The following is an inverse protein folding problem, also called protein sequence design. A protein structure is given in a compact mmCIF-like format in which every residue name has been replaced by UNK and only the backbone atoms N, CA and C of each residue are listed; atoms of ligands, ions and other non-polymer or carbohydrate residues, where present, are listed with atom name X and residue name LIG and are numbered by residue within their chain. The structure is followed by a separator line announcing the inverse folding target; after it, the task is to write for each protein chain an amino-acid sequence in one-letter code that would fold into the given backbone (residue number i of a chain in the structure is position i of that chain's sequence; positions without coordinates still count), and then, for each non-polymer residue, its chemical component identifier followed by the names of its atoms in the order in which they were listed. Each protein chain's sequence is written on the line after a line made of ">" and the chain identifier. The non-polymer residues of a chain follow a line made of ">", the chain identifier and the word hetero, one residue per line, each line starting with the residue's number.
data_IF_341369519964
#
_entry.id   IF_341369519964
#
_cell.length_a   1.000
_cell.length_b   1.000
_cell.length_c   1.000
_cell.angle_alpha   90.00
_cell.angle_beta   90.00
_cell.angle_gamma   90.00
#
_symmetry.space_group_name_H-M   'P 1'
#
loop_
_entity.id
_entity.type
_entity.pdbx_description
1 polymer ?
#
# COMPACT_ATOMS: atom_id res chain seq x y z
N UNK A 1 2.81 -21.80 -24.64
CA UNK A 1 1.83 -21.71 -23.55
C UNK A 1 0.46 -21.48 -24.86
N UNK A 2 -0.42 -22.49 -24.36
CA UNK A 2 -1.73 -23.06 -24.80
C UNK A 2 -2.41 -21.85 -24.44
N UNK A 3 -3.78 -21.37 -25.42
CA UNK A 3 -5.01 -20.21 -24.79
C UNK A 3 -5.30 -20.66 -23.52
N UNK A 4 -5.43 -21.56 -23.04
CA UNK A 4 -5.89 -22.38 -21.23
C UNK A 4 -5.43 -22.27 -20.31
N UNK A 5 -3.74 -22.44 -20.62
CA UNK A 5 -2.48 -22.34 -19.59
C UNK A 5 -2.32 -20.73 -19.24
N UNK A 6 -2.89 -20.34 -20.45
CA UNK A 6 -2.46 -18.24 -20.68
C UNK A 6 -3.78 -17.65 -19.76
N UNK A 7 -4.83 -18.40 -20.09
CA UNK A 7 -6.03 -17.92 -18.99
C UNK A 7 -6.19 -18.17 -17.78
N UNK A 8 -5.59 -19.14 -17.69
CA UNK A 8 -5.49 -19.71 -15.98
C UNK A 8 -4.92 -18.86 -15.58
N UNK A 9 -3.34 -18.80 -15.73
CA UNK A 9 -2.18 -17.65 -14.88
C UNK A 9 -2.74 -16.18 -15.22
N UNK A 10 -3.52 -16.13 -16.21
CA UNK A 10 -4.11 -14.58 -16.28
C UNK A 10 -4.94 -14.47 -14.99
N UNK A 11 -6.15 -15.13 -15.04
CA UNK A 11 -7.16 -15.50 -13.79
C UNK A 11 -6.04 -15.27 -12.10
N UNK A 12 -5.13 -16.37 -12.26
CA UNK A 12 -4.53 -16.76 -11.23
C UNK A 12 -3.84 -15.48 -10.68
N UNK A 13 -2.78 -14.33 -11.22
CA UNK A 13 -2.60 -13.22 -10.95
C UNK A 13 -3.33 -12.15 -10.61
N UNK A 14 -5.12 -12.23 -11.64
CA UNK A 14 -5.54 -11.32 -11.55
C UNK A 14 -6.46 -11.69 -9.33
N UNK A 15 -6.48 -12.90 -9.30
CA UNK A 15 -7.35 -13.22 -7.97
C UNK A 15 -5.93 -13.13 -6.77
N UNK A 16 -4.21 -13.25 -7.00
CA UNK A 16 -3.45 -13.22 -6.14
C UNK A 16 -3.56 -11.38 -6.48
N UNK A 17 -3.66 -10.83 -7.03
CA UNK A 17 -3.88 -8.97 -7.04
C UNK A 17 -4.89 -8.97 -6.14
N UNK A 18 -6.36 -9.08 -5.83
CA UNK A 18 -7.13 -9.71 -4.88
C UNK A 18 -6.94 -9.89 -3.69
N UNK A 19 -6.40 -10.46 -3.39
CA UNK A 19 -5.85 -11.58 -2.23
C UNK A 19 -4.82 -10.66 -1.59
N UNK A 20 -3.63 -10.40 -2.31
CA UNK A 20 -2.73 -9.51 -2.17
C UNK A 20 -3.15 -8.07 -1.31
N UNK A 21 -4.06 -7.07 -1.57
CA UNK A 21 -4.58 -6.17 -1.18
C UNK A 21 -5.31 -6.36 -0.49
N UNK A 22 -6.47 -7.73 0.51
CA UNK A 22 -6.61 -8.04 1.55
C UNK A 22 -5.67 -7.47 2.44
N UNK A 23 -4.36 -8.14 2.36
CA UNK A 23 -3.22 -7.74 3.42
C UNK A 23 -2.73 -6.59 3.32
N UNK A 24 -2.91 -5.80 2.31
CA UNK A 24 -2.75 -4.05 2.30
C UNK A 24 -3.62 -3.90 3.47
N UNK A 25 -4.75 -4.07 3.46
CA UNK A 25 -5.83 -3.21 4.32
C UNK A 25 -5.43 -4.41 6.32
N UNK A 26 -5.15 -5.35 5.78
CA UNK A 26 -4.83 -5.91 7.20
C UNK A 26 -3.62 -5.19 7.47
N UNK A 27 -2.37 -4.70 6.61
CA UNK A 27 -0.75 -3.72 7.29
C UNK A 27 -1.83 -2.84 7.76
N UNK A 28 -2.33 -2.10 6.97
CA UNK A 28 -3.32 -0.60 7.34
C UNK A 28 -3.81 -0.74 8.95
N UNK A 29 -4.82 -1.77 8.79
CA UNK A 29 -5.45 -1.88 9.86
C UNK A 29 -4.67 -1.57 11.82
N UNK A 30 -3.24 -2.66 11.06
CA UNK A 30 -1.95 -2.87 12.50
C UNK A 30 -1.43 -1.47 12.36
N UNK A 31 -1.41 -0.95 11.76
CA UNK A 31 -0.98 0.80 11.73
C UNK A 31 -1.79 1.36 12.50
N UNK A 32 -3.35 1.37 11.93
CA UNK A 32 -3.97 2.08 12.62
C UNK A 32 -4.47 1.98 14.07
N UNK A 33 -4.28 0.84 14.72
CA UNK A 33 -4.74 0.03 15.81
C UNK A 33 -3.78 0.38 16.35
N UNK A 34 -2.12 0.58 16.21
CA UNK A 34 -1.26 1.08 17.00
C UNK A 34 -1.08 2.12 17.31
N UNK A 35 -1.81 3.12 16.25
CA UNK A 35 -1.94 4.68 16.37
C UNK A 35 -2.83 5.16 16.96
N UNK A 36 -3.77 4.60 17.82
CA UNK A 36 -4.97 4.59 18.83
C UNK A 36 -4.79 4.28 20.17
N UNK A 37 -3.92 2.92 20.41
CA UNK A 37 -3.70 2.36 21.09
C UNK A 37 -2.64 3.05 22.21
N UNK A 38 -3.13 2.73 23.20
CA UNK A 38 -2.40 3.51 24.40
C UNK A 38 -1.36 2.37 24.73
N UNK A 39 -0.33 3.22 25.16
CA UNK A 39 1.27 2.73 25.22
C UNK A 39 1.26 0.98 25.61
N UNK A 40 0.51 1.02 26.91
CA UNK A 40 0.52 -0.69 27.56
C UNK A 40 -0.73 -1.28 26.44
N UNK A 41 -1.46 -1.27 26.13
CA UNK A 41 -2.58 -1.92 25.33
C UNK A 41 -2.09 -2.29 23.70
N UNK A 42 -1.16 -1.81 23.18
CA UNK A 42 -0.95 -1.73 21.76
C UNK A 42 -1.12 -3.59 21.10
N UNK A 43 -1.07 -4.39 22.36
CA UNK A 43 -1.00 -6.20 21.94
C UNK A 43 -2.17 -6.44 22.40
N UNK A 44 -3.33 -5.70 22.75
CA UNK A 44 -4.96 -6.45 23.35
C UNK A 44 -5.50 -6.21 22.09
N UNK A 45 -6.59 -7.09 21.65
CA UNK A 45 -7.48 -6.57 21.13
C UNK A 45 -8.82 -5.50 21.27
N UNK A 46 -8.82 -4.86 20.30
CA UNK A 46 -9.04 -3.46 20.01
C UNK A 46 -10.11 -3.61 19.87
N UNK A 47 -11.37 -3.95 20.43
CA UNK A 47 -12.81 -4.34 18.86
C UNK A 47 -13.25 -3.25 19.01
N UNK A 48 -13.19 -2.21 19.56
CA UNK A 48 -14.05 -1.03 18.85
C UNK A 48 -13.08 -0.39 17.76
N UNK A 49 -12.29 -0.47 17.91
CA UNK A 49 -11.36 -0.07 16.82
C UNK A 49 -11.54 -0.88 15.37
N UNK A 50 -11.41 -2.24 15.65
CA UNK A 50 -11.61 -3.45 14.98
C UNK A 50 -13.14 -2.89 14.15
N UNK A 51 -14.36 -2.93 15.22
CA UNK A 51 -15.38 -2.40 14.43
C UNK A 51 -14.90 -1.35 13.75
N UNK A 52 -14.63 0.11 13.87
CA UNK A 52 -14.76 0.99 13.53
C UNK A 52 -13.66 1.01 11.99
N UNK A 53 -12.88 0.22 12.26
CA UNK A 53 -12.02 0.55 10.52
C UNK A 53 -12.65 -0.36 9.57
N UNK A 54 -13.25 -1.43 10.39
CA UNK A 54 -14.25 -2.71 9.16
C UNK A 54 -15.49 -2.17 8.86
N UNK A 55 -16.06 -1.27 9.53
CA UNK A 55 -17.57 -0.89 9.30
C UNK A 55 -16.94 0.03 7.19
N UNK A 56 -15.71 0.80 7.61
CA UNK A 56 -15.24 1.53 6.22
C UNK A 56 -14.95 0.67 5.34
N UNK A 57 -15.82 0.50 4.49
CA UNK A 57 -15.68 -0.36 3.16
C UNK A 57 -14.82 -0.02 1.80
N UNK A 58 -14.79 1.49 1.92
CA UNK A 58 -13.90 2.66 0.89
C UNK A 58 -12.80 2.24 1.28
N UNK A 59 -11.30 1.60 0.51
CA UNK A 59 -9.92 1.55 1.07
C UNK A 59 -9.52 3.19 1.02
N UNK A 60 -9.98 4.11 0.67
CA UNK A 60 -9.96 5.76 0.74
C UNK A 60 -9.95 5.70 2.21
N UNK A 61 -11.16 5.50 2.51
CA UNK A 61 -11.74 6.40 3.92
C UNK A 61 -10.89 5.48 4.52
N UNK A 62 -10.34 4.02 4.88
CA UNK A 62 -9.51 3.52 5.66
C UNK A 62 -7.86 4.14 5.69
N UNK A 63 -7.55 4.44 4.35
CA UNK A 63 -6.27 5.02 4.52
C UNK A 63 -6.55 6.34 5.82
N UNK A 64 -7.35 7.48 4.97
CA UNK A 64 -7.49 8.63 5.53
C UNK A 64 -8.22 8.50 7.02
N UNK A 65 -8.45 7.53 7.60
CA UNK A 65 -8.61 7.18 9.15
C UNK A 65 -7.73 7.11 9.65
N UNK A 66 -6.78 6.43 8.91
CA UNK A 66 -5.25 5.52 9.06
C UNK A 66 -4.22 6.98 9.73
N UNK A 67 -4.31 7.81 8.69
CA UNK A 67 -3.29 8.87 8.29
C UNK A 67 -3.89 10.15 9.58
N UNK A 68 -5.07 10.10 9.85
CA UNK A 68 -5.63 10.72 10.72
C UNK A 68 -5.07 10.74 12.62
N UNK A 69 -5.02 8.97 12.32
CA UNK A 69 -4.51 8.41 13.62
C UNK A 69 -3.02 8.62 13.51
N UNK A 70 -2.52 8.05 12.75
CA UNK A 70 -0.90 8.49 12.81
C UNK A 70 -1.38 10.04 13.06
N UNK A 71 -1.33 10.97 12.22
CA UNK A 71 -0.32 12.47 12.24
C UNK A 71 -1.22 12.66 14.15
N UNK A 72 -2.28 12.41 14.58
CA UNK A 72 -2.73 12.95 15.48
C UNK A 72 -1.57 12.32 16.29
N UNK A 73 -1.43 10.95 16.55
CA UNK A 73 -0.20 10.56 17.20
C UNK A 73 0.98 11.11 17.21
N UNK A 74 1.78 11.43 16.16
CA UNK A 74 2.88 11.50 16.02
C UNK A 74 3.15 13.08 16.16
N UNK A 75 2.61 13.69 15.83
CA UNK A 75 2.15 15.45 15.94
C UNK A 75 1.82 15.78 17.59
N UNK A 76 1.23 15.04 18.20
CA UNK A 76 1.14 14.91 19.62
C UNK A 76 2.62 15.04 20.33
N UNK A 77 3.02 16.70 21.11
CA UNK A 77 4.52 16.66 21.98
C UNK A 77 5.80 16.46 20.63
N UNK A 78 5.36 16.36 19.11
CA UNK A 78 6.49 16.45 18.36
C UNK A 78 7.59 17.60 18.96
N UNK A 79 8.85 17.47 19.38
CA UNK A 79 9.66 17.78 19.61
C UNK A 79 9.96 19.11 18.34
N UNK A 80 10.90 20.23 18.51
CA UNK A 80 11.32 21.06 17.48
C UNK A 80 12.85 20.74 16.68
N UNK A 81 13.60 19.93 17.55
CA UNK A 81 14.54 19.60 17.15
C UNK A 81 14.53 18.19 15.73
N UNK A 82 15.79 18.72 14.52
CA UNK A 82 15.32 17.97 13.58
C UNK A 82 15.55 16.12 13.40
N UNK A 83 16.67 15.73 14.92
CA UNK A 83 16.69 14.85 14.97
C UNK A 83 15.50 13.98 15.92
N UNK A 84 14.21 14.74 16.13
CA UNK A 84 13.39 13.89 16.78
C UNK A 84 13.06 12.49 16.02
N UNK A 85 13.14 11.28 16.50
CA UNK A 85 12.83 10.18 16.00
C UNK A 85 10.88 10.30 15.31
N UNK A 86 10.08 11.02 16.40
CA UNK A 86 8.95 11.20 15.72
C UNK A 86 9.02 12.28 14.32
N UNK A 87 9.83 12.75 13.80
CA UNK A 87 9.74 13.42 12.54
C UNK A 87 10.14 12.47 11.43
N UNK A 88 11.07 11.48 11.95
CA UNK A 88 11.71 10.72 10.79
C UNK A 88 10.57 9.37 10.65
N UNK A 89 9.50 9.13 11.95
CA UNK A 89 8.81 8.03 11.57
C UNK A 89 7.33 8.77 10.36
N UNK A 90 7.01 10.13 11.07
CA UNK A 90 6.09 10.82 10.07
C UNK A 90 6.34 10.62 8.60
N UNK A 91 7.53 11.24 8.22
CA UNK A 91 8.12 11.41 6.83
C UNK A 91 8.09 9.88 6.43
N UNK A 92 8.63 9.05 7.34
CA UNK A 92 7.92 7.80 6.86
C UNK A 92 6.72 7.19 6.21
N UNK A 93 6.16 7.80 7.59
CA UNK A 93 4.45 7.46 7.38
C UNK A 93 3.50 8.30 5.13
N UNK A 94 3.98 9.57 5.87
CA UNK A 94 4.16 10.07 4.39
C UNK A 94 4.35 9.53 3.38
N UNK A 95 5.26 8.61 3.27
CA UNK A 95 6.22 8.56 1.86
C UNK A 95 4.95 6.81 1.77
N UNK A 96 4.88 6.29 2.57
CA UNK A 96 4.32 4.56 2.66
C UNK A 96 2.44 5.38 2.18
N UNK A 97 1.95 6.28 2.84
CA UNK A 97 0.84 6.25 2.79
C UNK A 97 0.39 6.54 0.90
N UNK A 98 1.69 7.57 0.27
CA UNK A 98 1.66 7.96 -0.91
C UNK A 98 1.53 6.50 -1.79
N UNK A 99 2.65 5.75 -1.43
CA UNK A 99 2.47 4.39 -2.13
C UNK A 99 1.48 3.58 -2.09
N UNK A 100 0.71 3.83 -0.58
CA UNK A 100 -0.42 3.00 -0.55
C UNK A 100 -1.57 3.71 -1.29
N UNK A 101 -2.02 4.66 -1.38
CA UNK A 101 -2.39 5.18 -2.53
C UNK A 101 -2.30 5.16 -4.10
N UNK A 102 -1.34 5.31 -4.31
CA UNK A 102 -1.06 5.12 -5.54
C UNK A 102 -1.22 3.38 -5.65
N UNK A 103 -1.06 2.40 -4.88
CA UNK A 103 -1.55 0.59 -5.28
C UNK A 103 -2.68 0.78 -4.77
N UNK A 104 -3.95 1.64 -3.98
CA UNK A 104 -5.31 2.04 -4.26
C UNK A 104 -5.68 1.98 -5.31
N UNK A 105 -5.42 3.14 -6.45
CA UNK A 105 -5.51 3.47 -7.55
C UNK A 105 -5.54 2.00 -8.37
N UNK A 106 -4.34 1.93 -8.28
CA UNK A 106 -3.94 0.60 -9.19
C UNK A 106 -5.01 -0.74 -9.03
N UNK A 107 -5.61 -0.88 -7.62
CA UNK A 107 -6.96 -2.03 -7.50
C UNK A 107 -7.60 -1.56 -7.57
N UNK A 108 -8.13 -0.71 -7.91
CA UNK A 108 -9.48 0.45 -8.47
C UNK A 108 -9.47 -0.11 -9.45
N UNK A 109 -8.34 0.14 -10.35
CA UNK A 109 -8.49 -0.23 -11.91
C UNK A 109 -8.77 -1.78 -11.72
N UNK A 110 -8.13 -2.27 -11.59
CA UNK A 110 -8.23 -3.98 -12.05
C UNK A 110 -9.23 -4.52 -11.39
N UNK A 111 -9.94 -4.00 -10.32
CA UNK A 111 -11.18 -4.28 -9.86
C UNK A 111 -12.74 -4.18 -10.54
N UNK A 112 -12.31 -3.07 -11.56
CA UNK A 112 -13.21 -2.17 -12.19
C UNK A 112 -13.00 -2.18 -13.61
N UNK A 113 -11.81 -2.93 -14.50
CA UNK A 113 -11.32 -3.41 -15.91
C UNK A 113 -12.42 -4.73 -16.24
N UNK A 114 -12.62 -4.65 -17.45
CA UNK A 114 -13.36 -5.82 -18.04
C UNK A 114 -12.54 -6.60 -18.91
N UNK A 115 -12.21 -7.45 -18.86
CA UNK A 115 -11.39 -8.95 -19.44
C UNK A 115 -11.76 -8.89 -20.70
N UNK A 116 -10.84 -8.63 -21.96
CA UNK A 116 -10.86 -8.48 -23.58
C UNK A 116 -10.18 -10.36 -23.48
N UNK A 117 -10.51 -10.58 -24.37
CA UNK A 117 -9.86 -12.19 -24.97
C UNK A 117 -9.65 -11.65 -26.28
N UNK A 118 -8.55 -11.86 -27.04
CA UNK A 118 -8.37 -11.78 -28.67
C UNK A 118 -7.82 -12.89 -28.85
N UNK A 119 -7.89 -14.00 -29.93
CA UNK A 119 -7.19 -15.15 -29.76
C UNK A 119 -6.50 -15.02 -31.68
N UNK A 120 -6.70 -13.98 -31.65
CA UNK A 120 -5.93 -13.63 -32.84
C UNK A 120 -4.30 -12.83 -32.50
N UNK A 121 -4.14 -12.89 -30.82
CA UNK A 121 -2.93 -12.02 -30.68
C UNK A 121 -2.19 -12.81 -30.29
N UNK A 122 -0.51 -12.61 -30.37
CA UNK A 122 0.31 -13.40 -30.23
C UNK A 122 0.19 -13.71 -28.82
N UNK A 123 0.76 -15.23 -28.27
CA UNK A 123 1.23 -15.44 -26.84
C UNK A 123 1.05 -14.39 -25.78
N UNK A 124 0.83 -14.57 -24.95
CA UNK A 124 1.10 -13.51 -23.81
C UNK A 124 0.11 -12.28 -23.49
N UNK A 125 -0.36 -11.98 -24.92
CA UNK A 125 -1.47 -10.59 -25.49
C UNK A 125 -2.63 -11.42 -25.69
N UNK A 126 -3.30 -12.89 -25.08
CA UNK A 126 -4.75 -12.79 -25.64
C UNK A 126 -5.81 -12.42 -24.87
N UNK A 127 -4.98 -12.19 -22.98
CA UNK A 127 -5.44 -11.62 -22.08
C UNK A 127 -5.18 -10.26 -21.57
N UNK A 128 -6.17 -9.99 -21.26
CA UNK A 128 -5.77 -8.21 -21.09
C UNK A 128 -7.03 -7.53 -19.91
N UNK A 129 -6.91 -6.68 -18.78
CA UNK A 129 -7.68 -6.25 -18.39
C UNK A 129 -7.65 -5.11 -19.17
N UNK A 130 -8.85 -3.84 -19.81
CA UNK A 130 -9.50 -3.05 -20.00
C UNK A 130 -10.28 -2.03 -19.61
N UNK A 131 -10.06 -0.71 -19.31
CA UNK A 131 -11.04 -0.03 -19.10
C UNK A 131 -12.69 -0.35 -19.73
N UNK A 132 -14.03 -0.14 -18.98
CA UNK A 132 -15.00 -0.42 -19.37
C UNK A 132 -15.42 0.55 -20.66
N UNK A 133 -15.67 0.06 -21.66
CA UNK A 133 -16.47 0.76 -22.71
C UNK A 133 -16.99 2.39 -22.63
N UNK A 134 -18.17 1.95 -21.51
CA UNK A 134 -18.46 3.14 -21.04
C UNK A 134 -18.26 4.25 -20.28
N UNK A 135 -16.90 4.06 -19.87
CA UNK A 135 -16.87 5.26 -18.87
C UNK A 135 -16.60 6.54 -19.49
N UNK A 136 -17.50 7.15 -19.04
CA UNK A 136 -16.91 8.63 -20.00
C UNK A 136 -16.14 9.49 -20.21
N UNK A 137 -14.98 9.15 -18.48
CA UNK A 137 -14.02 9.60 -19.12
C UNK A 137 -12.36 9.09 -19.35
N UNK A 138 -12.90 7.65 -20.05
CA UNK A 138 -11.59 6.80 -20.81
C UNK A 138 -11.73 7.46 -22.62
N UNK A 139 -12.09 8.07 -22.67
CA UNK A 139 -13.05 8.13 -24.26
C UNK A 139 -11.94 9.29 -25.04
N UNK A 140 -10.75 9.87 -23.98
CA UNK A 140 -9.71 10.50 -24.58
C UNK A 140 -8.29 10.01 -23.89
N UNK A 141 -8.19 8.73 -23.20
CA UNK A 141 -6.81 8.32 -22.83
C UNK A 141 -6.41 7.44 -23.47
N UNK A 142 -4.87 6.99 -23.75
CA UNK A 142 -4.75 5.70 -24.38
C UNK A 142 -4.99 4.68 -23.30
N UNK A 143 -5.26 3.32 -23.78
CA UNK A 143 -6.10 2.45 -23.41
C UNK A 143 -4.93 1.58 -22.46
N UNK A 144 -4.71 1.72 -21.13
CA UNK A 144 -3.81 0.94 -20.75
C UNK A 144 -4.10 -0.60 -20.69
N UNK A 145 -4.15 -1.53 -21.01
CA UNK A 145 -3.66 -2.68 -20.79
C UNK A 145 -3.27 -2.92 -20.00
N UNK A 146 -3.54 -4.24 -19.13
CA UNK A 146 -2.97 -5.11 -18.27
C UNK A 146 -2.53 -6.58 -18.74
N UNK A 147 -1.87 -7.31 -19.26
CA UNK A 147 -1.85 -8.28 -19.19
C UNK A 147 -1.26 -8.94 -17.98
N UNK A 148 -1.02 -10.44 -18.29
CA UNK A 148 -0.43 -11.39 -17.56
C UNK A 148 1.03 -11.14 -16.61
N UNK A 149 1.67 -10.34 -17.19
CA UNK A 149 3.11 -9.89 -16.61
C UNK A 149 2.79 -8.73 -15.17
N UNK A 150 2.07 -7.89 -16.08
CA UNK A 150 1.39 -6.47 -15.36
C UNK A 150 0.59 -6.49 -14.16
N UNK A 151 -0.09 -8.17 -13.85
CA UNK A 151 -1.33 -8.41 -12.74
C UNK A 151 0.24 -8.93 -12.02
N UNK A 152 1.32 -9.59 -12.55
CA UNK A 152 2.19 -10.17 -11.96
C UNK A 152 3.28 -9.71 -10.96
N UNK A 153 3.36 -8.37 -11.62
CA UNK A 153 3.77 -7.03 -11.14
C UNK A 153 3.00 -6.22 -10.14
N UNK A 154 1.37 -6.72 -10.33
CA UNK A 154 0.91 -5.49 -9.20
C UNK A 154 0.56 -6.54 -8.33
N UNK A 155 0.48 -7.66 -8.07
CA UNK A 155 0.54 -8.73 -6.86
C UNK A 155 1.48 -8.39 -6.19
N UNK A 156 2.93 -8.80 -6.40
CA UNK A 156 3.93 -8.45 -5.93
C UNK A 156 3.89 -6.85 -4.82
N UNK A 157 3.65 -5.97 -6.02
CA UNK A 157 3.81 -4.92 -5.36
C UNK A 157 2.69 -4.62 -4.33
N UNK A 158 1.43 -5.21 -4.29
CA UNK A 158 0.82 -5.18 -2.79
C UNK A 158 1.03 -6.16 -2.32
N UNK A 159 2.03 -7.16 -2.21
CA UNK A 159 2.72 -8.02 -0.85
C UNK A 159 3.79 -6.76 -0.80
N UNK A 160 4.35 -6.00 -1.06
CA UNK A 160 5.58 -5.45 -0.56
C UNK A 160 4.92 -4.46 0.15
N UNK A 161 3.81 -3.64 -0.55
CA UNK A 161 2.91 -2.36 1.03
C UNK A 161 2.68 -3.15 1.58
N UNK A 162 1.74 -4.14 2.02
CA UNK A 162 1.66 -5.09 3.03
C UNK A 162 2.42 -5.03 4.01
N UNK A 163 3.73 -5.57 3.55
CA UNK A 163 5.02 -5.92 4.53
C UNK A 163 5.62 -4.67 4.66
N UNK A 164 5.56 -3.32 4.24
CA UNK A 164 5.72 -2.23 4.68
C UNK A 164 5.15 -1.51 5.73
N UNK A 165 3.65 -1.60 5.74
CA UNK A 165 2.89 -1.31 6.78
C UNK A 165 2.89 -1.94 8.04
N UNK A 166 2.93 -3.43 7.61
CA UNK A 166 3.04 -4.01 8.84
C UNK A 166 4.56 -3.44 9.61
N UNK A 167 5.78 -3.34 9.14
CA UNK A 167 6.94 -3.23 9.65
C UNK A 167 6.83 -1.67 10.05
N UNK A 168 6.31 -0.85 9.42
CA UNK A 168 6.32 0.65 9.91
C UNK A 168 5.36 0.63 11.08
N UNK A 169 3.83 -0.54 11.47
CA UNK A 169 3.16 -0.47 12.66
C UNK A 169 3.96 -0.91 14.10
N UNK A 170 4.89 -2.23 13.20
CA UNK A 170 5.90 -2.30 14.70
C UNK A 170 6.98 -1.32 14.78
N UNK A 171 7.45 -0.68 13.93
CA UNK A 171 8.38 0.60 14.51
C UNK A 171 7.57 1.68 14.97
N UNK A 172 6.60 1.56 14.80
CA UNK A 172 5.55 2.86 15.80
C UNK A 172 4.80 2.43 16.62
N UNK A 173 5.10 1.00 17.18
CA UNK A 173 4.70 0.26 18.41
C UNK A 173 5.48 0.35 19.09
N UNK A 174 7.09 0.26 18.69
CA UNK A 174 8.19 -0.12 19.53
C UNK A 174 8.84 1.26 19.94
N UNK A 175 8.75 2.19 19.08
CA UNK A 175 8.97 3.87 19.34
C UNK A 175 7.41 3.78 20.59
N UNK A 176 6.47 3.50 20.56
CA UNK A 176 5.81 4.12 21.96
C UNK A 176 6.23 3.64 22.80
N UNK A 177 6.58 2.11 22.86
CA UNK A 177 6.81 0.87 23.91
C UNK A 177 8.68 2.05 24.21
N UNK A 178 9.23 2.58 23.21
CA UNK A 178 10.76 3.26 23.90
C UNK A 178 10.75 3.82 25.09
N UNK A 179 9.47 4.75 24.65
CA UNK A 179 9.62 5.46 26.09
C UNK A 179 9.31 4.66 27.55
N UNK A 180 9.39 3.06 27.66
CA UNK A 180 9.38 2.51 28.44
C UNK A 180 10.79 1.47 29.00
N UNK A 181 11.23 0.62 27.91
CA UNK A 181 12.85 0.33 27.35
C UNK A 181 13.30 -0.02 25.93
N UNK A 182 14.57 0.06 25.25
CA UNK A 182 14.76 -0.23 23.92
C UNK A 182 15.42 -1.41 24.28
N UNK A 183 14.91 -2.35 22.50
CA UNK A 183 16.06 -3.23 21.94
C UNK A 183 15.62 -3.37 20.57
N UNK A 184 16.51 -3.23 19.41
CA UNK A 184 16.06 -3.71 18.16
C UNK A 184 16.21 -2.70 16.89
N UNK A 185 17.25 -1.73 16.83
CA UNK A 185 17.52 -0.61 16.00
C UNK A 185 17.44 -0.90 14.35
N UNK A 186 17.78 -1.89 14.00
CA UNK A 186 18.73 -2.66 12.83
C UNK A 186 17.87 -2.48 11.84
N UNK A 187 16.67 -3.55 12.05
CA UNK A 187 15.44 -3.17 10.91
C UNK A 187 14.76 -1.89 10.10
N UNK A 188 14.42 -1.19 11.48
CA UNK A 188 13.93 0.11 11.49
C UNK A 188 15.13 1.21 10.95
N UNK A 189 15.88 0.89 11.14
CA UNK A 189 16.95 1.76 10.25
C UNK A 189 17.39 1.26 9.29
N UNK A 190 16.97 0.07 8.52
CA UNK A 190 17.39 -0.55 7.15
C UNK A 190 15.45 0.16 6.75
N UNK A 191 14.90 0.23 6.95
CA UNK A 191 13.34 0.61 6.37
C UNK A 191 13.77 1.85 6.24
N UNK A 192 14.29 3.09 7.32
CA UNK A 192 14.55 4.61 7.61
C UNK A 192 15.70 4.49 5.72
N UNK A 193 16.69 3.75 6.15
CA UNK A 193 17.81 3.86 5.00
C UNK A 193 17.45 3.82 3.84
N UNK A 194 16.31 3.04 3.15
CA UNK A 194 15.56 2.99 1.97
C UNK A 194 14.78 4.07 1.79
N UNK A 195 14.20 4.95 2.77
CA UNK A 195 12.91 5.54 2.56
C UNK A 195 13.73 7.01 2.43
N UNK A 196 14.81 6.84 3.38
CA UNK A 196 16.06 8.51 3.18
C UNK A 196 16.57 8.49 1.24
N UNK A 197 17.19 7.17 0.71
CA UNK A 197 18.05 7.30 -0.13
C UNK A 197 16.78 7.99 -1.61
N UNK A 198 15.51 7.50 -1.46
CA UNK A 198 14.04 8.32 -2.30
C UNK A 198 13.93 9.03 -2.10
N UNK A 199 14.51 9.88 -1.23
CA UNK A 199 14.16 11.69 -0.73
C UNK A 199 15.18 12.16 -1.12
N UNK A 200 16.45 11.58 -1.84
CA UNK A 200 17.77 12.21 -2.22
C UNK A 200 17.52 12.01 -3.46
N UNK A 201 16.66 11.19 -4.36
CA UNK A 201 17.31 11.21 -5.35
C UNK A 201 16.23 11.33 -6.28
N UNK A 202 14.76 12.12 -5.48
CA UNK A 202 14.07 13.18 -6.29
C UNK A 202 14.63 14.52 -6.62
N UNK A 203 15.82 14.71 -6.56
CA UNK A 203 16.64 16.34 -6.57
C UNK A 203 17.15 15.91 -7.84
N UNK A 204 17.03 14.85 -8.90
CA UNK A 204 17.96 14.74 -9.83
C UNK A 204 17.03 13.39 -10.84
N UNK A 205 16.00 14.04 -11.47
CA UNK A 205 15.73 13.98 -12.93
C UNK A 205 14.07 14.84 -13.35
N UNK A 206 14.73 15.80 -14.14
CA UNK A 206 14.04 16.65 -14.89
C UNK A 206 14.38 16.27 -16.42
N UNK A 207 13.04 15.40 -16.95
CA UNK A 207 13.57 15.16 -18.62
C UNK A 207 14.33 15.58 -19.34
N UNK A 208 14.03 14.51 -20.23
CA UNK A 208 13.87 14.96 -22.07
C UNK A 208 14.08 14.15 -22.62
N UNK A 209 13.26 13.37 -23.65
CA UNK A 209 13.12 12.84 -24.91
C UNK A 209 12.88 10.84 -25.02
#
# INVERSE_FOLDING_TARGET
>A
MTPDEEQSGFYENLGRCIAQWSHVEDGLYEVYATAIAKADEVRRSNVPAQAAYFAIQAPEGKIAMTDSAVRFRLLFDMGESHDDPQRRLFAAWDALKKTVDDRRKRRNQLAHFQVLVSMSEPEGRRFALRPALFNPNAQFRTLTLFHREELKVAAASFGRASWDLRTFAYGLAKHFKQNEDAVFDDELKELMARTADKVVTEEGFIANN
#
